data_IF_336078013432
#
_entry.id   IF_336078013432
#
_cell.length_a   1.000
_cell.length_b   1.000
_cell.length_c   1.000
_cell.angle_alpha   90.00
_cell.angle_beta   90.00
_cell.angle_gamma   90.00
#
_symmetry.space_group_name_H-M   'P 1'
#
loop_
_entity.id
_entity.type
_entity.pdbx_description
1 polymer ?
#
# COMPACT_ATOMS: atom_id res chain seq x y z
N UNK A 1 -23.63 -4.19 32.26
CA UNK A 1 -23.85 -4.90 33.95
C UNK A 1 -22.67 -4.52 35.07
N UNK A 2 -21.48 -5.20 34.32
CA UNK A 2 -20.08 -5.51 35.28
C UNK A 2 -19.40 -3.37 35.23
N UNK A 3 -19.91 -2.72 34.59
CA UNK A 3 -19.96 -1.29 34.63
C UNK A 3 -20.37 -0.62 36.29
N UNK A 4 -21.69 -0.80 35.84
CA UNK A 4 -22.25 -0.37 36.93
C UNK A 4 -22.48 -1.23 38.34
N UNK A 5 -21.93 -2.71 38.38
CA UNK A 5 -21.86 -3.12 39.83
C UNK A 5 -20.62 -3.03 40.02
N UNK A 6 -19.11 -2.51 39.40
CA UNK A 6 -18.13 -1.73 40.09
C UNK A 6 -18.10 -0.61 40.40
N UNK A 7 -19.15 0.26 39.80
CA UNK A 7 -19.08 1.81 40.41
C UNK A 7 -20.50 1.54 41.54
N UNK A 8 -21.32 0.76 41.70
CA UNK A 8 -22.21 0.93 43.53
C UNK A 8 -20.99 0.15 44.21
N UNK A 9 -20.38 -1.53 44.04
CA UNK A 9 -19.46 -1.61 45.09
C UNK A 9 -18.31 -0.12 45.09
N UNK A 10 -17.80 0.67 44.05
CA UNK A 10 -16.69 1.58 44.85
C UNK A 10 -17.49 2.39 45.50
N UNK A 11 -18.58 2.73 45.03
CA UNK A 11 -19.56 4.05 46.07
C UNK A 11 -19.54 3.09 47.45
N UNK A 12 -20.24 2.45 47.75
CA UNK A 12 -20.33 1.56 48.92
C UNK A 12 -19.14 1.35 49.60
N UNK A 13 -18.05 1.22 49.07
CA UNK A 13 -16.29 0.61 49.58
C UNK A 13 -16.29 2.19 50.12
N UNK A 14 -16.41 3.39 49.46
CA UNK A 14 -15.97 4.80 49.72
C UNK A 14 -16.57 5.11 51.32
N UNK A 15 -17.93 4.92 50.80
CA UNK A 15 -18.62 5.01 52.21
C UNK A 15 -17.94 4.48 53.83
N UNK A 16 -17.62 3.55 53.65
CA UNK A 16 -17.14 2.17 54.31
C UNK A 16 -15.48 3.16 54.97
N UNK A 17 -15.43 4.28 54.12
CA UNK A 17 -13.69 4.84 54.51
C UNK A 17 -12.55 3.82 53.88
N UNK A 18 -12.53 3.50 52.91
CA UNK A 18 -11.49 2.37 52.49
C UNK A 18 -11.06 3.24 51.52
N UNK A 19 -9.37 2.74 51.40
CA UNK A 19 -8.98 3.85 50.29
C UNK A 19 -8.56 3.53 48.95
N UNK A 20 -9.90 3.55 48.36
CA UNK A 20 -9.87 3.53 46.89
C UNK A 20 -8.84 4.28 45.79
N UNK A 21 -7.99 5.20 46.37
CA UNK A 21 -6.85 5.55 45.14
C UNK A 21 -6.03 4.52 44.72
N UNK A 22 -5.74 3.33 45.97
CA UNK A 22 -4.90 2.47 45.74
C UNK A 22 -5.11 1.26 44.52
N UNK A 23 -7.07 1.35 44.71
CA UNK A 23 -7.43 0.74 44.13
C UNK A 23 -7.75 0.73 42.74
N UNK A 24 -8.15 2.05 42.55
CA UNK A 24 -8.22 3.01 41.49
C UNK A 24 -7.33 2.83 40.57
N UNK A 25 -5.48 3.34 41.18
CA UNK A 25 -4.63 3.26 40.28
C UNK A 25 -4.21 1.83 39.97
N UNK A 26 -4.51 0.93 40.17
CA UNK A 26 -4.14 -0.92 39.91
C UNK A 26 -5.50 -1.08 38.79
N UNK A 27 -6.18 -0.23 39.04
CA UNK A 27 -7.40 -0.91 37.61
C UNK A 27 -6.50 0.13 36.78
N UNK A 28 -5.99 1.35 36.75
CA UNK A 28 -6.09 1.98 35.94
C UNK A 28 -4.26 1.84 35.34
N UNK A 29 -3.47 1.30 35.48
CA UNK A 29 -2.19 0.66 35.31
C UNK A 29 -2.62 -0.98 34.59
N UNK A 30 -4.18 -1.60 35.19
CA UNK A 30 -3.92 -2.75 34.60
C UNK A 30 -4.89 -2.57 33.30
N UNK A 31 -5.12 -1.58 33.06
CA UNK A 31 -5.99 -1.35 31.76
C UNK A 31 -5.42 -0.69 30.79
N UNK A 32 -4.53 -0.21 31.17
CA UNK A 32 -2.88 0.72 29.75
C UNK A 32 -2.55 -0.60 29.77
N UNK A 33 -1.80 -1.39 30.77
CA UNK A 33 -1.10 -2.44 30.13
C UNK A 33 -2.01 -3.37 29.39
N UNK A 34 -3.12 -3.58 29.19
CA UNK A 34 -4.06 -4.46 28.15
C UNK A 34 -4.22 -3.45 27.32
N UNK A 35 -4.47 -2.14 27.09
CA UNK A 35 -4.15 -1.79 25.85
C UNK A 35 -3.60 -1.27 24.86
N UNK A 36 -1.80 -1.08 25.65
CA UNK A 36 -0.67 -1.52 25.18
C UNK A 36 -0.45 -2.86 24.34
N UNK A 37 -1.13 -4.16 25.38
CA UNK A 37 -1.19 -5.47 24.52
C UNK A 37 -1.75 -5.62 23.34
N UNK A 38 -2.90 -4.60 23.03
CA UNK A 38 -3.91 -4.89 21.56
C UNK A 38 -3.22 -3.91 20.95
N UNK A 39 -2.70 -2.80 21.61
CA UNK A 39 -1.99 -1.68 20.57
C UNK A 39 -2.34 -2.16 19.32
N UNK A 40 -1.67 -2.93 18.51
CA UNK A 40 -1.66 -3.63 17.36
C UNK A 40 -2.40 -3.65 16.64
N UNK A 41 -2.88 -4.65 17.44
CA UNK A 41 -4.72 -4.86 16.91
C UNK A 41 -5.77 -3.92 16.40
N UNK A 42 -5.68 -3.55 17.17
CA UNK A 42 -6.41 -1.95 17.46
C UNK A 42 -6.16 -0.91 15.94
N UNK A 43 -4.73 -1.00 15.67
CA UNK A 43 -4.70 -0.36 14.91
C UNK A 43 -4.79 -0.97 13.52
N UNK A 44 -4.49 -2.35 13.40
CA UNK A 44 -4.80 -2.91 12.07
C UNK A 44 -6.30 -2.93 12.34
N UNK A 45 -7.07 -2.80 12.68
CA UNK A 45 -8.78 -3.08 12.80
C UNK A 45 -8.87 -1.81 12.01
N UNK A 46 -8.56 -0.47 13.06
CA UNK A 46 -8.59 0.87 12.63
C UNK A 46 -8.68 1.42 10.96
N UNK A 47 -7.26 0.34 10.84
CA UNK A 47 -6.75 0.76 9.11
C UNK A 47 -7.51 -0.03 8.56
N UNK A 48 -8.27 -1.17 8.71
CA UNK A 48 -9.24 -1.74 7.58
C UNK A 48 -10.28 -1.38 8.11
N UNK A 49 -10.93 -0.84 8.63
CA UNK A 49 -12.63 -0.05 8.80
C UNK A 49 -12.06 1.49 7.56
N UNK A 50 -11.31 2.01 7.93
CA UNK A 50 -10.49 2.76 7.30
C UNK A 50 -10.48 2.79 5.40
N UNK A 51 -9.95 1.39 5.28
CA UNK A 51 -9.40 1.15 3.79
C UNK A 51 -11.15 0.87 3.07
N UNK A 52 -12.15 0.03 4.12
CA UNK A 52 -13.59 -0.17 3.96
C UNK A 52 -14.58 0.98 3.77
N UNK A 53 -14.26 2.24 3.99
CA UNK A 53 -15.12 3.28 4.06
C UNK A 53 -14.49 4.07 3.23
N UNK A 54 -13.05 4.24 3.06
CA UNK A 54 -12.54 5.44 2.23
C UNK A 54 -12.38 4.90 1.20
N UNK A 55 -11.77 3.86 1.00
CA UNK A 55 -11.71 3.10 -0.70
C UNK A 55 -10.64 3.61 -1.44
N UNK A 56 -9.07 3.74 -0.66
CA UNK A 56 -8.19 4.16 -1.21
C UNK A 56 -7.79 3.06 -2.64
N UNK A 57 -8.07 1.84 -2.66
CA UNK A 57 -7.87 0.92 -3.75
C UNK A 57 -9.25 -0.03 -3.47
N UNK A 58 -9.62 -1.03 -4.20
CA UNK A 58 -10.91 -1.87 -4.40
C UNK A 58 -9.99 -3.38 -4.25
N UNK A 59 -11.00 -4.24 -4.25
CA UNK A 59 -10.87 -5.71 -4.34
C UNK A 59 -11.13 -6.09 -5.87
N UNK A 60 -9.59 -6.49 -6.71
CA UNK A 60 -9.53 -6.54 -7.90
C UNK A 60 -8.30 -5.79 -7.95
N UNK A 61 -7.62 -4.41 -8.09
CA UNK A 61 -6.79 -3.60 -8.28
C UNK A 61 -5.43 -4.24 -8.11
N UNK A 62 -4.16 -3.57 -8.52
CA UNK A 62 -2.53 -3.93 -8.80
C UNK A 62 -2.49 -2.88 -7.81
N UNK A 63 -2.13 -2.79 -6.58
CA UNK A 63 -1.73 -2.16 -5.61
C UNK A 63 -0.37 -2.57 -5.40
N UNK A 64 1.10 -1.44 -4.99
CA UNK A 64 1.76 -1.65 -4.33
C UNK A 64 1.94 -0.73 -3.08
N UNK A 65 1.72 -1.97 -2.02
CA UNK A 65 1.81 -1.18 -0.49
C UNK A 65 2.08 -2.63 0.46
N UNK A 66 2.91 -1.79 1.49
CA UNK A 66 3.16 -2.99 2.67
C UNK A 66 4.16 -3.91 2.11
N UNK A 67 4.85 -2.91 1.33
CA UNK A 67 6.50 -3.61 0.39
C UNK A 67 5.60 -4.79 -0.62
N UNK A 68 4.77 -4.74 -0.90
CA UNK A 68 3.91 -5.99 -1.72
C UNK A 68 3.72 -5.37 -2.99
N UNK A 69 3.89 -5.62 -4.19
CA UNK A 69 2.98 -5.55 -5.56
C UNK A 69 2.13 -6.72 -6.38
N UNK A 70 1.04 -6.56 -5.93
CA UNK A 70 -0.41 -7.28 -6.73
C UNK A 70 -1.44 -6.92 -6.92
N UNK A 71 -2.27 -8.27 -6.96
CA UNK A 71 -3.82 -7.98 -7.13
C UNK A 71 -4.22 -8.39 -5.89
N UNK A 72 -5.36 -7.19 -5.51
CA UNK A 72 -5.91 -7.27 -3.76
C UNK A 72 -6.88 -8.20 -4.01
N UNK A 73 -6.98 -9.80 -3.35
CA UNK A 73 -7.88 -10.52 -3.58
C UNK A 73 -9.23 -10.23 -2.32
N UNK A 74 -8.90 -9.37 -1.24
CA UNK A 74 -9.68 -9.39 -0.11
C UNK A 74 -8.92 -8.30 1.03
N UNK A 75 -9.88 -7.34 1.47
CA UNK A 75 -9.69 -6.52 2.97
C UNK A 75 -10.39 -7.19 3.62
N UNK A 76 -9.56 -7.64 4.35
CA UNK A 76 -10.58 -8.13 6.12
C UNK A 76 -10.20 -6.95 6.85
N UNK A 77 -10.66 -6.78 8.05
CA UNK A 77 -10.57 -6.14 9.17
C UNK A 77 -9.46 -5.46 9.76
N UNK A 78 -8.55 -6.94 9.63
CA UNK A 78 -7.06 -6.66 10.05
C UNK A 78 -6.00 -6.78 8.99
N UNK A 79 -6.39 -7.42 8.01
CA UNK A 79 -5.46 -7.50 7.28
C UNK A 79 -5.94 -7.68 5.56
N UNK A 80 -5.14 -7.22 4.60
CA UNK A 80 -5.26 -7.61 3.15
C UNK A 80 -4.91 -8.57 2.63
N UNK A 81 -5.39 -9.50 1.52
CA UNK A 81 -4.81 -10.54 0.91
C UNK A 81 -4.31 -9.68 -0.50
N UNK A 82 -3.43 -10.21 -0.98
CA UNK A 82 -3.01 -9.68 -2.18
C UNK A 82 -2.23 -11.11 -3.12
N UNK A 83 -2.32 -10.70 -4.20
CA UNK A 83 -1.92 -12.30 -4.97
C UNK A 83 -0.90 -11.36 -5.83
N UNK A 84 0.75 -12.14 -6.09
CA UNK A 84 1.31 -11.25 -6.49
C UNK A 84 1.50 -12.16 -7.79
N UNK A 85 2.57 -11.13 -8.95
CA UNK A 85 2.26 -12.17 -10.55
C UNK A 85 2.87 -13.46 -10.07
N UNK A 86 3.93 -13.77 -9.62
CA UNK A 86 4.59 -15.20 -9.28
C UNK A 86 3.28 -16.06 -8.61
N UNK A 87 2.12 -15.57 -8.97
CA UNK A 87 1.08 -16.41 -8.16
C UNK A 87 1.36 -16.62 -6.39
N UNK A 88 1.68 -16.35 -5.76
CA UNK A 88 1.80 -16.03 -4.36
C UNK A 88 0.94 -15.07 -4.03
N UNK A 89 0.17 -16.09 -2.54
CA UNK A 89 -1.03 -15.16 -1.46
C UNK A 89 0.15 -14.67 -0.65
N UNK A 90 0.35 -13.32 -0.38
CA UNK A 90 0.76 -12.47 0.51
C UNK A 90 -0.43 -12.19 1.75
N UNK A 91 -0.46 -12.25 2.71
CA UNK A 91 -1.05 -11.41 3.80
C UNK A 91 -0.43 -10.58 4.37
N UNK A 92 -1.16 -8.91 4.35
CA UNK A 92 -0.06 -7.60 5.02
C UNK A 92 -1.76 -7.51 5.89
N UNK A 93 -1.10 -7.16 7.13
CA UNK A 93 -1.44 -6.22 8.05
C UNK A 93 -2.34 -5.11 7.59
N UNK A 94 -3.16 -4.60 8.44
CA UNK A 94 -3.90 -3.22 7.51
C UNK A 94 -3.08 -1.81 8.21
N UNK A 95 -2.66 -1.99 9.05
CA UNK A 95 -1.56 -1.30 9.77
C UNK A 95 -0.44 -0.65 8.99
N UNK A 96 0.02 -1.92 8.04
CA UNK A 96 1.57 -1.49 7.74
C UNK A 96 0.93 -1.31 6.29
N UNK A 97 -0.25 -1.36 5.50
CA UNK A 97 -0.94 -0.52 4.50
C UNK A 97 -0.52 1.13 4.60
N UNK A 98 -1.59 1.41 5.60
CA UNK A 98 -1.70 2.21 6.00
C UNK A 98 -0.77 2.79 6.56
N UNK A 99 0.38 3.11 7.07
CA UNK A 99 1.19 3.40 7.34
C UNK A 99 2.37 3.86 6.59
N UNK A 100 2.11 3.76 5.04
CA UNK A 100 2.99 3.49 4.16
C UNK A 100 2.32 4.43 2.86
N UNK A 101 2.97 4.26 1.70
CA UNK A 101 2.77 5.06 0.14
C UNK A 101 2.05 3.40 0.11
N UNK A 102 0.67 4.32 -0.84
CA UNK A 102 -0.57 2.91 -1.65
C UNK A 102 -0.18 3.75 -2.59
N UNK A 103 0.70 2.47 -3.87
CA UNK A 103 0.33 3.13 -5.21
C UNK A 103 -0.96 1.98 -5.54
N UNK A 104 -1.72 2.71 -6.14
CA UNK A 104 -2.85 1.83 -7.14
C UNK A 104 -2.69 2.10 -8.47
N UNK A 105 -1.70 0.79 -9.08
CA UNK A 105 -1.47 0.72 -10.36
C UNK A 105 -2.60 0.55 -11.43
N UNK A 106 -3.29 0.37 -11.13
CA UNK A 106 -4.91 -0.39 -12.07
C UNK A 106 -5.66 1.07 -11.92
N UNK A 107 -5.56 1.95 -10.62
CA UNK A 107 -6.76 2.70 -10.64
C UNK A 107 -6.75 3.70 -12.07
N UNK A 108 -6.18 4.22 -12.61
CA UNK A 108 -6.03 4.88 -14.14
C UNK A 108 -6.12 3.84 -15.45
N UNK A 109 -6.88 3.77 -16.43
CA UNK A 109 -7.30 2.65 -17.48
C UNK A 109 -5.77 2.80 -18.42
N UNK A 110 -5.03 4.04 -18.10
CA UNK A 110 -3.57 3.91 -19.07
C UNK A 110 -2.44 4.39 -18.35
N UNK A 111 -1.59 3.96 -18.64
CA UNK A 111 -0.37 4.09 -17.70
C UNK A 111 0.73 4.46 -19.47
N UNK A 112 1.63 5.47 -18.57
CA UNK A 112 2.94 5.55 -19.29
C UNK A 112 3.81 4.26 -19.06
N UNK A 113 4.20 3.66 -20.28
CA UNK A 113 4.70 2.59 -19.84
C UNK A 113 6.58 2.94 -20.49
N UNK A 114 7.85 2.85 -20.20
CA UNK A 114 8.62 3.01 -20.22
C UNK A 114 9.71 1.86 -20.47
N UNK A 115 10.17 1.85 -21.84
CA UNK A 115 11.02 0.64 -22.56
C UNK A 115 12.60 1.03 -22.68
N UNK A 116 13.52 0.19 -22.13
CA UNK A 116 14.71 0.71 -22.11
C UNK A 116 15.39 -0.40 -23.10
N UNK A 117 16.18 0.18 -24.04
CA UNK A 117 16.72 -0.69 -24.80
C UNK A 117 18.65 -0.61 -25.08
N UNK A 118 19.60 -1.49 -24.91
CA UNK A 118 20.58 -0.97 -25.05
C UNK A 118 21.25 -1.37 -26.21
N UNK A 119 22.05 -0.41 -26.57
CA UNK A 119 22.37 -0.85 -28.32
C UNK A 119 24.14 -0.80 -27.72
N UNK A 120 24.97 -1.77 -28.72
CA UNK A 120 26.54 -1.56 -28.59
C UNK A 120 26.90 0.20 -28.93
N UNK A 121 28.17 0.28 -27.96
CA UNK A 121 28.97 1.56 -28.42
C UNK A 121 29.02 1.70 -29.86
N UNK A 122 29.23 1.05 -30.78
CA UNK A 122 29.92 0.73 -32.11
C UNK A 122 28.37 1.39 -33.11
N UNK A 123 27.11 1.23 -32.79
CA UNK A 123 26.27 1.11 -33.41
C UNK A 123 25.91 3.05 -33.55
N UNK A 124 25.70 2.83 -35.01
CA UNK A 124 25.10 4.35 -35.63
C UNK A 124 24.41 4.99 -34.12
N UNK A 125 23.62 5.77 -34.04
CA UNK A 125 22.72 6.57 -33.23
C UNK A 125 21.58 7.06 -34.01
N UNK A 126 21.96 7.26 -34.88
CA UNK A 126 20.74 8.11 -36.13
C UNK A 126 20.29 6.82 -36.61
N UNK A 127 20.96 5.81 -37.20
CA UNK A 127 20.15 4.71 -37.39
C UNK A 127 19.08 3.73 -36.60
N UNK A 128 20.10 3.54 -35.28
CA UNK A 128 19.13 3.01 -34.07
C UNK A 128 17.83 4.06 -33.78
N UNK A 129 17.99 5.52 -33.69
CA UNK A 129 16.58 6.14 -32.91
C UNK A 129 15.89 6.12 -34.68
N UNK A 130 16.35 6.00 -35.38
CA UNK A 130 15.09 5.57 -36.90
C UNK A 130 14.27 4.75 -36.75
N UNK A 131 15.37 3.39 -36.34
CA UNK A 131 15.00 1.83 -35.90
C UNK A 131 13.80 1.98 -34.72
N UNK A 132 14.42 2.10 -34.07
CA UNK A 132 13.72 2.86 -32.49
C UNK A 132 11.98 3.37 -33.23
N UNK A 133 12.34 4.13 -33.44
CA UNK A 133 10.77 5.72 -34.10
C UNK A 133 10.07 4.69 -34.79
N UNK A 134 10.38 3.72 -35.92
CA UNK A 134 9.73 3.16 -36.73
C UNK A 134 8.89 1.99 -36.22
N UNK A 135 9.72 1.04 -35.25
CA UNK A 135 9.02 0.29 -34.38
C UNK A 135 8.09 1.06 -33.47
N UNK A 136 8.38 2.21 -32.83
CA UNK A 136 7.50 2.54 -31.63
C UNK A 136 6.15 3.03 -32.58
N UNK A 137 6.04 3.51 -33.87
CA UNK A 137 4.81 3.66 -34.87
C UNK A 137 4.15 2.82 -34.66
N UNK A 138 4.42 1.38 -35.27
CA UNK A 138 4.48 0.37 -35.36
C UNK A 138 3.13 -0.06 -34.26
N UNK A 139 3.32 0.25 -32.80
CA UNK A 139 2.77 -0.04 -31.75
C UNK A 139 1.51 1.01 -31.97
N UNK A 140 1.51 2.12 -31.99
CA UNK A 140 0.69 3.34 -33.09
C UNK A 140 -1.03 2.83 -32.60
N UNK A 141 -1.62 1.77 -33.37
CA UNK A 141 -2.67 1.30 -33.09
C UNK A 141 -2.81 0.73 -32.06
N UNK A 142 -2.36 0.33 -30.74
CA UNK A 142 -2.09 -0.40 -29.57
C UNK A 142 -1.79 0.53 -28.49
N UNK A 143 -1.69 1.97 -29.00
CA UNK A 143 -1.51 2.85 -28.05
C UNK A 143 -2.59 3.93 -27.60
N UNK A 144 -2.47 4.71 -26.53
CA UNK A 144 -3.72 6.22 -27.03
C UNK A 144 -2.91 7.18 -27.42
N UNK A 145 -3.21 7.77 -28.16
CA UNK A 145 -2.89 8.82 -29.02
C UNK A 145 -3.89 10.11 -28.68
N UNK A 146 -3.14 11.33 -28.56
CA UNK A 146 -4.22 12.65 -28.52
C UNK A 146 -2.88 13.53 -27.97
N UNK A 147 -3.19 14.83 -27.59
CA UNK A 147 -2.40 16.16 -26.90
C UNK A 147 -1.73 15.64 -25.90
N UNK A 148 -0.51 15.62 -25.93
CA UNK A 148 0.29 15.21 -24.71
C UNK A 148 0.53 13.86 -24.38
N UNK A 149 0.00 13.02 -25.72
CA UNK A 149 0.32 11.22 -25.75
C UNK A 149 0.61 11.26 -26.84
N UNK A 150 1.52 10.10 -26.91
CA UNK A 150 2.24 9.27 -27.63
C UNK A 150 3.49 8.58 -27.08
N UNK A 151 4.00 8.64 -28.03
CA UNK A 151 5.59 7.65 -27.92
C UNK A 151 6.73 8.93 -28.23
N UNK A 152 7.99 9.01 -27.09
CA UNK A 152 9.03 9.58 -27.73
C UNK A 152 10.38 8.67 -27.59
N UNK A 153 10.87 8.31 -28.79
CA UNK A 153 12.51 7.92 -28.40
C UNK A 153 13.34 8.76 -27.74
N UNK A 154 14.03 8.46 -27.00
CA UNK A 154 14.96 9.75 -26.24
C UNK A 154 16.56 8.99 -26.07
N UNK A 155 17.31 9.16 -25.71
CA UNK A 155 18.98 8.67 -25.33
C UNK A 155 18.29 8.76 -23.97
N UNK A 156 18.63 7.51 -22.93
CA UNK A 156 17.98 7.92 -22.10
C UNK A 156 19.61 7.78 -21.10
N UNK A 157 20.92 7.20 -21.61
CA UNK A 157 22.18 7.42 -21.06
C UNK A 157 23.21 6.22 -21.63
N UNK A 158 24.19 6.96 -20.93
CA UNK A 158 25.08 5.94 -21.45
C UNK A 158 25.79 5.20 -20.09
N UNK A 159 25.37 3.87 -20.48
CA UNK A 159 25.58 2.90 -19.43
C UNK A 159 27.43 1.97 -19.54
N UNK A 160 27.17 1.33 -18.63
CA UNK A 160 28.91 0.68 -18.05
C UNK A 160 29.14 0.12 -20.05
N UNK A 161 28.64 -0.98 -20.31
CA UNK A 161 28.55 -1.66 -21.81
C UNK A 161 27.38 -1.50 -22.99
N UNK A 162 26.75 0.06 -22.56
CA UNK A 162 25.36 -0.10 -23.78
C UNK A 162 25.14 1.29 -23.92
N UNK A 163 24.61 1.97 -24.74
CA UNK A 163 23.70 3.07 -24.91
C UNK A 163 22.80 2.78 -24.91
N UNK A 164 22.00 3.73 -23.74
CA UNK A 164 20.50 3.51 -23.35
C UNK A 164 19.89 3.99 -24.18
N UNK A 165 18.64 3.62 -24.94
CA UNK A 165 17.13 4.55 -25.40
C UNK A 165 16.08 3.92 -24.24
N UNK A 166 15.50 5.11 -24.05
CA UNK A 166 14.13 4.89 -23.68
C UNK A 166 13.00 5.45 -24.51
#
# INVERSE_FOLDING_TARGET
>A
FYSVLLSITAAVLSKLGAPLGGLAAMLAATGFAIGLAFQGTLSNFAAGVLMLVFRPFKVGDVITAGGVTGKVNEIDLFNTSIDTADNRRVIVPNGAISAGTIENVSFHPHRRIEVVVGVDYTADLAETRLALEKAAEALKPQTIQGEGRGFAVILGGLGDSAVEWK
#
